data_IF_312590363539
#
_entry.id   IF_312590363539
#
_cell.length_a   1.000
_cell.length_b   1.000
_cell.length_c   1.000
_cell.angle_alpha   90.00
_cell.angle_beta   90.00
_cell.angle_gamma   90.00
#
_symmetry.space_group_name_H-M   'P 1'
#
loop_
_entity.id
_entity.type
_entity.pdbx_description
1 polymer ?
#
# COMPACT_ATOMS: atom_id res chain seq x y z
N UNK A 1 -12.51 -43.94 -36.58
CA UNK A 1 -12.09 -44.01 -35.41
C UNK A 1 -10.28 -43.16 -35.44
N UNK A 2 -9.59 -43.26 -35.95
CA UNK A 2 -8.09 -42.69 -36.22
C UNK A 2 -8.21 -40.91 -35.47
N UNK A 3 -9.37 -40.01 -36.03
CA UNK A 3 -9.53 -38.65 -36.03
C UNK A 3 -9.84 -38.72 -34.31
N UNK A 4 -10.87 -39.45 -33.86
CA UNK A 4 -11.18 -38.80 -32.08
C UNK A 4 -9.97 -39.36 -31.46
N UNK A 5 -8.76 -40.03 -31.16
CA UNK A 5 -7.77 -40.05 -30.94
C UNK A 5 -7.04 -38.65 -30.82
N UNK A 6 -6.61 -37.83 -31.84
CA UNK A 6 -6.45 -36.73 -31.93
C UNK A 6 -6.84 -35.59 -31.61
N UNK A 7 -8.40 -35.61 -31.37
CA UNK A 7 -8.88 -34.75 -30.71
C UNK A 7 -8.79 -34.57 -29.29
N UNK A 8 -8.99 -35.95 -28.26
CA UNK A 8 -9.01 -36.01 -27.19
C UNK A 8 -7.38 -35.98 -26.38
N UNK A 9 -6.52 -36.05 -27.49
CA UNK A 9 -5.10 -35.75 -27.21
C UNK A 9 -4.92 -34.48 -26.82
N UNK A 10 -5.59 -33.45 -27.59
CA UNK A 10 -5.20 -32.18 -27.85
C UNK A 10 -5.94 -31.49 -26.90
N UNK A 11 -7.40 -32.05 -26.51
CA UNK A 11 -7.82 -31.36 -25.58
C UNK A 11 -7.37 -31.76 -23.78
N UNK A 12 -6.73 -32.95 -24.08
CA UNK A 12 -5.85 -32.92 -22.46
C UNK A 12 -4.59 -32.43 -22.57
N UNK A 13 -4.04 -31.87 -23.52
CA UNK A 13 -2.92 -31.01 -23.31
C UNK A 13 -3.17 -29.84 -23.29
N UNK A 14 -4.13 -29.27 -23.48
CA UNK A 14 -4.88 -27.56 -22.69
C UNK A 14 -5.33 -27.51 -21.60
N UNK A 15 -6.21 -28.62 -20.88
CA UNK A 15 -6.26 -28.62 -19.35
C UNK A 15 -5.28 -28.89 -18.68
N UNK A 16 -4.11 -29.29 -18.96
CA UNK A 16 -2.69 -29.68 -18.36
C UNK A 16 -1.79 -28.68 -17.83
N UNK A 17 -1.89 -27.68 -18.42
CA UNK A 17 -1.60 -25.92 -18.76
C UNK A 17 -1.83 -25.33 -17.09
N UNK A 18 -3.17 -25.49 -16.72
CA UNK A 18 -3.77 -24.61 -15.74
C UNK A 18 -3.15 -25.20 -14.27
N UNK A 19 -2.67 -24.62 -13.58
CA UNK A 19 -2.13 -24.76 -12.45
C UNK A 19 -2.28 -23.58 -11.34
N UNK A 20 -2.44 -23.75 -9.59
CA UNK A 20 -2.67 -22.89 -9.05
C UNK A 20 -0.78 -22.37 -9.01
N UNK A 21 -0.93 -20.67 -8.67
CA UNK A 21 0.77 -19.71 -8.32
C UNK A 21 0.58 -18.89 -7.67
N UNK A 22 1.56 -18.51 -7.07
CA UNK A 22 2.02 -17.68 -5.82
C UNK A 22 2.74 -16.50 -6.96
N UNK A 23 2.15 -15.48 -6.32
CA UNK A 23 2.87 -14.13 -6.75
C UNK A 23 3.36 -13.59 -5.39
N UNK A 24 4.59 -13.62 -5.44
CA UNK A 24 5.13 -13.01 -3.94
C UNK A 24 5.46 -11.96 -4.36
N UNK A 25 4.65 -10.67 -3.63
CA UNK A 25 5.28 -8.98 -4.17
C UNK A 25 6.00 -8.72 -2.45
N UNK A 26 7.27 -8.08 -2.39
CA UNK A 26 7.82 -7.00 -1.76
C UNK A 26 7.61 -5.92 -1.94
N UNK A 27 7.13 -4.82 -0.93
CA UNK A 27 6.48 -3.99 -0.64
C UNK A 27 7.75 -3.22 0.02
N UNK A 28 8.09 -1.69 -1.03
CA UNK A 28 9.26 -0.96 0.03
C UNK A 28 8.18 0.18 0.01
N UNK A 29 8.02 0.61 0.93
CA UNK A 29 7.38 2.37 1.20
C UNK A 29 8.15 3.23 1.75
N UNK A 30 8.79 4.42 1.06
CA UNK A 30 9.74 5.41 0.96
C UNK A 30 9.08 6.46 0.94
N UNK A 31 9.33 7.25 1.73
CA UNK A 31 8.84 8.71 1.87
C UNK A 31 9.12 9.82 3.09
N UNK A 32 8.58 10.29 3.04
CA UNK A 32 8.36 11.27 4.23
C UNK A 32 7.08 11.60 5.14
N UNK A 33 7.42 11.51 6.71
CA UNK A 33 6.62 11.76 7.26
C UNK A 33 6.78 13.12 8.02
N UNK A 34 5.57 14.26 7.54
CA UNK A 34 5.50 15.41 8.30
C UNK A 34 4.80 15.26 9.44
N UNK A 35 5.13 16.00 10.75
CA UNK A 35 4.44 16.21 11.95
C UNK A 35 4.28 17.68 11.97
N UNK A 36 2.94 18.32 12.11
CA UNK A 36 2.79 19.33 12.60
C UNK A 36 1.64 20.15 13.79
N UNK A 37 2.25 20.21 14.92
CA UNK A 37 1.43 20.42 16.18
C UNK A 37 1.38 21.74 16.14
N UNK A 38 -0.04 22.44 16.32
CA UNK A 38 -0.74 23.66 16.68
C UNK A 38 -1.57 23.24 18.22
N UNK A 39 -1.15 24.60 19.15
CA UNK A 39 -1.35 24.40 20.13
C UNK A 39 -1.79 26.11 20.24
N UNK A 40 -3.39 25.87 20.49
CA UNK A 40 -4.09 27.13 20.85
C UNK A 40 -4.53 27.39 22.13
N UNK A 41 -4.16 28.39 23.22
CA UNK A 41 -4.58 29.04 23.91
C UNK A 41 -5.35 29.52 24.19
N UNK A 42 -6.38 29.60 25.42
CA UNK A 42 -7.41 30.44 25.25
C UNK A 42 -7.37 30.87 26.09
N UNK A 43 -6.53 31.88 27.17
CA UNK A 43 -5.89 32.27 28.09
C UNK A 43 -6.85 33.32 28.69
N UNK A 44 -7.45 33.96 27.97
CA UNK A 44 -9.00 34.23 28.33
C UNK A 44 -10.19 34.64 27.23
N UNK A 45 -10.99 34.80 27.49
CA UNK A 45 -12.47 34.41 26.31
C UNK A 45 -12.08 35.62 25.63
N UNK A 46 -11.72 35.25 23.96
CA UNK A 46 -11.96 36.36 23.51
C UNK A 46 -10.14 36.80 22.89
N UNK A 47 -9.52 35.88 23.16
CA UNK A 47 -7.92 36.51 22.59
C UNK A 47 -7.19 35.32 22.93
N UNK A 48 -7.53 34.62 21.92
CA UNK A 48 -6.41 33.02 21.48
C UNK A 48 -5.17 33.51 21.11
N UNK A 49 -4.42 32.99 22.00
CA UNK A 49 -2.92 32.83 21.67
C UNK A 49 -2.40 31.52 20.73
N UNK A 50 -2.25 31.37 19.56
CA UNK A 50 -1.74 31.03 19.09
C UNK A 50 0.14 30.04 19.57
N UNK A 51 -0.13 29.21 20.24
CA UNK A 51 1.61 28.93 20.42
C UNK A 51 2.06 28.40 19.26
N UNK A 52 3.33 28.66 19.15
CA UNK A 52 4.45 28.59 17.87
C UNK A 52 3.82 27.36 17.66
N UNK A 53 3.67 27.00 15.78
CA UNK A 53 3.36 25.79 15.32
C UNK A 53 4.61 25.30 15.20
N UNK A 54 4.72 23.73 15.19
CA UNK A 54 6.23 23.08 15.69
C UNK A 54 6.18 22.04 14.71
N UNK A 55 6.88 22.05 13.86
CA UNK A 55 6.80 21.11 12.65
C UNK A 55 8.14 20.07 12.68
N UNK A 56 8.21 19.08 12.67
CA UNK A 56 9.44 17.91 12.10
C UNK A 56 9.13 17.17 11.28
N UNK A 57 9.95 16.79 10.25
CA UNK A 57 10.14 15.87 9.44
C UNK A 57 10.97 14.82 9.84
N UNK A 58 10.52 12.84 9.49
CA UNK A 58 10.92 11.93 9.69
C UNK A 58 10.84 11.31 8.33
N UNK A 59 12.06 10.51 7.63
CA UNK A 59 11.91 9.54 7.00
C UNK A 59 11.38 8.02 6.93
N UNK A 60 10.52 7.59 6.53
CA UNK A 60 9.65 6.50 6.23
C UNK A 60 10.68 5.46 5.63
N UNK A 61 10.62 4.24 5.98
CA UNK A 61 11.21 3.02 5.65
C UNK A 61 10.76 1.79 5.56
N UNK A 62 9.66 1.62 5.37
CA UNK A 62 9.40 0.04 5.53
C UNK A 62 8.94 -0.85 4.38
N UNK A 63 8.88 -2.24 4.66
CA UNK A 63 9.39 -2.95 4.14
C UNK A 63 8.19 -4.11 4.59
N UNK A 64 7.71 -4.97 3.61
CA UNK A 64 6.43 -6.00 3.65
C UNK A 64 6.09 -6.66 2.49
N UNK A 65 6.27 -8.19 2.98
CA UNK A 65 5.94 -8.88 2.13
C UNK A 65 4.48 -9.57 1.99
N UNK A 66 3.75 -9.64 0.94
CA UNK A 66 2.38 -10.33 0.59
C UNK A 66 2.52 -11.44 -0.67
N UNK A 67 2.14 -12.45 -0.34
CA UNK A 67 1.24 -13.78 -0.93
C UNK A 67 0.33 -13.19 -1.78
N UNK A 68 0.17 -13.47 -3.44
CA UNK A 68 -1.27 -13.52 -3.82
C UNK A 68 -1.66 -14.66 -4.54
N UNK A 69 -2.37 -16.00 -3.82
CA UNK A 69 -2.28 -16.97 -4.51
C UNK A 69 -3.41 -16.69 -6.01
N UNK A 70 -2.61 -17.21 -7.36
CA UNK A 70 -3.36 -16.95 -8.46
C UNK A 70 -3.50 -18.51 -8.99
N UNK A 71 -5.36 -18.69 -8.37
CA UNK A 71 -5.58 -19.97 -9.42
C UNK A 71 -5.93 -20.80 -10.30
N UNK A 72 -5.62 -21.30 -10.81
CA UNK A 72 -6.29 -22.56 -11.95
C UNK A 72 -5.89 -21.14 -13.08
N UNK A 73 -4.25 -21.10 -13.15
CA UNK A 73 -4.33 -20.35 -15.19
C UNK A 73 -3.03 -20.43 -14.99
N UNK A 74 -3.27 -20.18 -16.78
CA UNK A 74 -1.89 -20.79 -17.36
C UNK A 74 -0.51 -19.76 -17.19
N UNK A 75 0.78 -20.20 -17.67
CA UNK A 75 1.93 -19.19 -17.21
C UNK A 75 1.38 -17.99 -17.42
N UNK A 76 1.15 -17.76 -18.56
CA UNK A 76 1.28 -16.38 -19.45
C UNK A 76 0.55 -15.36 -18.66
N UNK A 77 -0.92 -16.07 -18.39
CA UNK A 77 -1.82 -14.84 -17.52
C UNK A 77 -1.65 -15.11 -15.89
N UNK A 78 -0.45 -16.13 -15.19
CA UNK A 78 -0.28 -15.60 -13.90
C UNK A 78 0.70 -14.54 -14.23
N UNK A 79 1.64 -14.48 -15.48
CA UNK A 79 2.74 -13.49 -15.19
C UNK A 79 2.17 -12.35 -15.74
N UNK A 80 1.36 -11.77 -16.54
CA UNK A 80 0.51 -10.98 -16.87
C UNK A 80 -0.56 -10.22 -15.32
N UNK A 81 -0.46 -11.06 -14.28
CA UNK A 81 -1.36 -10.72 -13.16
C UNK A 81 0.00 -10.37 -11.59
N UNK A 82 0.90 -10.66 -12.14
CA UNK A 82 2.22 -10.94 -10.90
C UNK A 82 3.56 -9.82 -11.86
N UNK A 83 3.23 -8.30 -11.73
CA UNK A 83 3.09 -7.47 -12.29
C UNK A 83 4.03 -6.69 -11.30
N UNK A 84 5.29 -6.02 -11.49
CA UNK A 84 5.94 -4.80 -10.44
C UNK A 84 5.45 -3.46 -11.32
N UNK A 85 5.31 -2.65 -10.13
CA UNK A 85 4.64 -1.59 -10.10
C UNK A 85 5.23 -0.40 -9.01
N UNK A 86 4.86 1.50 -9.41
CA UNK A 86 5.28 1.89 -8.37
C UNK A 86 3.88 2.79 -7.90
N UNK A 87 3.25 3.14 -6.74
CA UNK A 87 2.20 4.27 -6.45
C UNK A 87 2.36 5.21 -5.82
N UNK A 88 2.08 6.55 -5.94
CA UNK A 88 2.40 7.42 -4.88
C UNK A 88 1.74 7.78 -3.82
N UNK A 89 1.48 7.40 -2.82
CA UNK A 89 0.86 7.53 -1.88
C UNK A 89 0.83 8.86 -0.74
N UNK A 90 -0.41 9.41 -0.17
CA UNK A 90 -0.18 10.94 0.73
C UNK A 90 -1.55 10.37 1.50
N UNK A 91 -1.64 9.81 2.55
CA UNK A 91 -2.16 9.82 3.58
C UNK A 91 -1.66 11.12 4.70
N UNK A 92 -3.25 11.31 4.87
CA UNK A 92 -3.02 12.55 6.44
C UNK A 92 -4.03 11.83 7.46
N UNK A 93 -3.08 12.16 8.77
CA UNK A 93 -3.95 12.30 10.16
C UNK A 93 -4.32 13.19 10.49
N UNK A 94 -5.12 13.33 11.02
CA UNK A 94 -5.54 14.39 12.17
C UNK A 94 -5.69 14.05 13.10
N UNK A 95 -5.20 14.40 14.42
CA UNK A 95 -5.36 13.97 15.52
C UNK A 95 -5.61 15.36 16.70
N UNK A 96 -6.70 15.49 16.98
CA UNK A 96 -7.32 16.27 18.01
C UNK A 96 -7.46 16.08 19.09
N UNK A 97 -7.13 16.51 20.20
CA UNK A 97 -6.86 16.50 21.88
C UNK A 97 -8.15 17.50 22.38
N UNK A 98 -8.95 17.94 22.85
CA UNK A 98 -9.66 18.82 23.03
C UNK A 98 -9.38 18.25 24.83
N UNK A 99 -8.75 19.59 25.25
CA UNK A 99 -8.71 19.88 27.10
C UNK A 99 -9.57 21.13 27.58
N UNK A 100 -9.80 21.34 28.47
CA UNK A 100 -10.81 22.50 28.83
C UNK A 100 -10.11 23.57 28.85
N UNK A 101 -8.43 24.05 28.46
CA UNK A 101 -8.12 25.50 28.65
C UNK A 101 -7.15 25.49 27.64
N UNK A 102 -6.91 24.12 26.28
CA UNK A 102 -6.15 24.26 25.37
C UNK A 102 -6.46 23.10 24.11
N UNK A 103 -6.43 23.92 23.06
CA UNK A 103 -6.90 22.76 22.01
C UNK A 103 -5.36 22.30 21.33
N UNK A 104 -4.90 20.74 21.21
CA UNK A 104 -3.77 20.51 20.87
C UNK A 104 -4.03 19.74 19.77
N UNK A 105 -3.81 20.01 18.20
CA UNK A 105 -3.82 19.65 17.45
C UNK A 105 -3.26 18.99 16.67
N UNK A 106 -2.61 17.77 16.24
CA UNK A 106 -1.47 17.38 15.67
C UNK A 106 -1.55 16.84 14.26
N UNK A 107 -1.12 17.04 13.17
CA UNK A 107 -1.36 16.50 11.47
C UNK A 107 -0.36 16.00 11.26
N UNK A 108 -0.22 14.61 10.84
CA UNK A 108 0.98 13.97 10.33
C UNK A 108 0.67 13.66 9.31
N UNK A 109 1.47 14.22 8.08
CA UNK A 109 1.40 13.88 6.71
C UNK A 109 2.04 12.97 5.97
N UNK A 110 1.92 11.98 5.56
CA UNK A 110 3.11 10.69 5.15
C UNK A 110 2.95 10.62 3.69
N UNK A 111 4.02 11.41 3.01
CA UNK A 111 3.99 11.24 1.43
C UNK A 111 5.26 10.31 1.18
N UNK A 112 5.18 9.67 -0.37
CA UNK A 112 5.76 8.97 -0.46
C UNK A 112 5.77 8.12 -2.02
N UNK A 113 6.72 7.07 -2.01
CA UNK A 113 6.39 5.90 -3.16
C UNK A 113 6.02 4.60 -2.54
N UNK A 114 5.07 3.73 -2.87
CA UNK A 114 5.15 2.29 -2.80
C UNK A 114 5.82 1.75 -3.33
N UNK A 115 7.03 0.79 -3.96
CA UNK A 115 7.11 -0.01 -4.82
C UNK A 115 6.97 -1.45 -4.47
N UNK A 116 6.24 -1.88 -5.25
CA UNK A 116 5.92 -3.63 -5.54
C UNK A 116 6.89 -4.16 -6.57
N UNK A 117 7.94 -5.04 -5.88
CA UNK A 117 8.73 -5.94 -6.34
C UNK A 117 8.49 -7.05 -6.67
N UNK A 118 7.58 -7.89 -8.01
CA UNK A 118 6.59 -9.08 -7.84
C UNK A 118 7.15 -10.13 -8.43
N UNK A 119 7.47 -11.39 -7.93
CA UNK A 119 7.38 -12.09 -8.41
C UNK A 119 7.01 -13.76 -8.30
N UNK A 120 6.90 -14.59 -10.18
CA UNK A 120 5.87 -15.43 -10.06
C UNK A 120 6.72 -16.33 -10.03
N UNK A 121 6.07 -17.58 -8.72
CA UNK A 121 6.83 -19.19 -8.95
C UNK A 121 6.10 -20.19 -9.47
#
# INVERSE_FOLDING_TARGET
MKNYFIVAAVAFVVFACKKDRTCTCTITKTGTSTTTGKADLELFPGFPTTLADTSFVTNISEIQTIDKKIEKVNKRTAKSNCVSYTEPYNETTLTSVPASSFNLSVIVTNKGDKHYDCKLD
#
